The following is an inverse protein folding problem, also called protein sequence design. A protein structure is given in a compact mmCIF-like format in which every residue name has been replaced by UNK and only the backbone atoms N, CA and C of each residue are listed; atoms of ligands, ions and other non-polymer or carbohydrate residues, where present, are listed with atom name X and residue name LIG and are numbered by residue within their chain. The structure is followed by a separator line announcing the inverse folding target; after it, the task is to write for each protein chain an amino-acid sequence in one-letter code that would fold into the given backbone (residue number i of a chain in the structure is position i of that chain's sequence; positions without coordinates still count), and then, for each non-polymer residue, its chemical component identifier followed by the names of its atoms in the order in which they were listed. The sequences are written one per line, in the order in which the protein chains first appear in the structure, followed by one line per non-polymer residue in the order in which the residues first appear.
data_IF_028821081278
#
_entry.id   IF_028821081278
#
_cell.length_a   1.000
_cell.length_b   1.000
_cell.length_c   1.000
_cell.angle_alpha   90.00
_cell.angle_beta   90.00
_cell.angle_gamma   90.00
#
_symmetry.space_group_name_H-M   'P 1'
#
loop_
_entity.id
_entity.type
_entity.pdbx_description
1 polymer ?
#
# COMPACT_ATOMS: atom_id res chain seq x y z
N UNK A 1 17.28 2.34 -18.48
CA UNK A 1 16.73 1.79 -17.18
C UNK A 1 16.13 0.51 -17.15
N UNK A 2 16.39 -0.18 -16.03
CA UNK A 2 16.06 -1.98 -16.23
C UNK A 2 14.48 -1.28 -16.07
N UNK A 3 14.06 -1.94 -16.91
CA UNK A 3 12.12 -2.49 -16.78
C UNK A 3 12.23 -3.58 -15.31
N UNK A 4 11.32 -3.07 -14.43
CA UNK A 4 11.25 -4.46 -13.51
C UNK A 4 10.36 -5.88 -14.14
N UNK A 5 11.17 -6.74 -13.66
CA UNK A 5 10.68 -7.82 -14.04
C UNK A 5 9.47 -8.47 -13.50
N UNK A 6 8.15 -8.56 -14.25
CA UNK A 6 6.77 -9.30 -13.81
C UNK A 6 6.82 -10.44 -13.88
N UNK A 7 6.19 -11.25 -12.76
CA UNK A 7 6.08 -12.29 -12.75
C UNK A 7 4.51 -12.80 -11.72
N UNK A 8 3.52 -14.02 -11.90
CA UNK A 8 3.01 -13.98 -10.70
C UNK A 8 2.93 -14.99 -9.92
N UNK A 9 2.38 -15.44 -8.69
CA UNK A 9 2.58 -16.43 -7.50
C UNK A 9 1.53 -16.79 -7.18
N UNK A 10 1.66 -17.92 -6.80
CA UNK A 10 0.09 -18.23 -5.64
C UNK A 10 -0.70 -18.97 -6.79
N UNK A 11 -1.55 -20.07 -6.09
CA UNK A 11 -2.48 -20.63 -6.65
C UNK A 11 -3.15 -20.35 -7.59
N UNK A 12 -3.94 -21.11 -8.69
CA UNK A 12 -5.11 -20.52 -10.04
C UNK A 12 -6.12 -20.14 -8.91
N UNK A 13 -6.70 -18.82 -10.05
CA UNK A 13 -7.74 -18.22 -8.93
C UNK A 13 -7.25 -17.49 -7.76
N UNK A 14 -6.19 -17.43 -7.09
CA UNK A 14 -5.30 -15.98 -6.36
C UNK A 14 -4.35 -15.83 -6.94
N UNK A 15 -3.50 -15.68 -8.13
CA UNK A 15 -2.56 -15.07 -8.83
C UNK A 15 -2.31 -13.76 -7.81
N UNK A 16 -0.78 -13.31 -7.47
CA UNK A 16 -0.89 -12.12 -7.09
C UNK A 16 0.38 -12.03 -7.92
N UNK A 17 0.23 -11.02 -8.65
CA UNK A 17 1.78 -10.31 -9.71
C UNK A 17 2.51 -9.02 -8.78
N UNK A 18 4.15 -9.13 -8.95
CA UNK A 18 5.13 -9.19 -8.73
C UNK A 18 5.65 -8.06 -9.83
N UNK A 19 6.37 -7.04 -9.25
CA UNK A 19 7.29 -6.53 -10.04
C UNK A 19 8.54 -6.54 -8.94
N UNK A 20 10.13 -6.74 -9.84
CA UNK A 20 11.07 -7.19 -9.28
C UNK A 20 12.30 -6.18 -10.02
N UNK A 21 12.83 -5.65 -9.23
CA UNK A 21 13.93 -5.00 -9.82
C UNK A 21 15.64 -5.34 -9.05
N UNK A 22 16.50 -5.95 -9.39
CA UNK A 22 17.46 -6.04 -9.07
C UNK A 22 17.64 -7.83 -9.72
N UNK A 23 18.35 -8.44 -9.93
CA UNK A 23 18.76 -9.88 -10.47
C UNK A 23 18.69 -10.90 -9.24
N UNK A 24 17.50 -12.27 -9.39
CA UNK A 24 17.16 -13.09 -8.47
C UNK A 24 18.41 -13.75 -7.83
N UNK A 25 18.58 -14.06 -7.00
CA UNK A 25 20.06 -15.19 -6.18
C UNK A 25 20.92 -14.33 -6.28
N UNK A 26 21.13 -13.02 -6.23
CA UNK A 26 22.09 -11.90 -6.27
C UNK A 26 22.74 -12.27 -4.88
N UNK A 27 21.97 -12.65 -3.93
CA UNK A 27 22.80 -12.55 -2.33
C UNK A 27 21.97 -11.15 -1.76
N UNK A 28 21.89 -10.55 -2.22
CA UNK A 28 21.06 -9.17 -1.61
C UNK A 28 19.52 -9.64 -0.65
N UNK A 29 19.83 -8.97 0.59
CA UNK A 29 18.44 -8.84 1.42
C UNK A 29 17.34 -8.75 0.53
N UNK A 30 16.40 -8.89 0.77
CA UNK A 30 15.06 -8.75 0.15
C UNK A 30 14.46 -7.28 0.58
N UNK A 31 13.34 -6.35 0.09
CA UNK A 31 13.28 -5.33 0.43
C UNK A 31 11.70 -5.21 -0.38
N UNK A 32 10.74 -5.51 0.52
CA UNK A 32 9.11 -5.94 -0.17
C UNK A 32 8.20 -4.55 0.31
N UNK A 33 7.73 -4.18 -1.06
CA UNK A 33 7.07 -3.04 -1.41
C UNK A 33 5.60 -2.61 -1.37
N UNK A 34 4.89 -2.09 -0.84
CA UNK A 34 3.22 -2.35 -1.13
C UNK A 34 2.74 -1.17 -0.89
N UNK A 35 1.48 -0.72 -2.21
CA UNK A 35 1.12 0.48 -2.28
C UNK A 35 0.01 0.57 -2.08
N UNK A 36 -0.60 1.79 -1.84
CA UNK A 36 -2.09 2.21 -1.67
C UNK A 36 -3.10 1.63 -2.82
N UNK A 37 -3.77 2.17 -1.78
CA UNK A 37 -5.65 1.58 -2.33
C UNK A 37 -5.67 2.46 -3.56
N UNK A 38 -6.09 1.60 -4.91
CA UNK A 38 -6.17 2.56 -5.93
C UNK A 38 -4.71 2.71 -6.60
N UNK A 39 -3.54 2.23 -6.09
CA UNK A 39 -2.15 2.30 -7.12
C UNK A 39 -1.75 0.75 -7.75
N UNK A 40 -0.64 0.68 -8.05
CA UNK A 40 -0.03 -0.31 -8.47
C UNK A 40 1.48 -0.39 -8.23
N UNK A 41 2.00 -1.70 -8.72
CA UNK A 41 3.55 -1.71 -7.93
C UNK A 41 4.74 -0.95 -8.41
N UNK A 42 4.63 -0.43 -9.62
CA UNK A 42 5.23 0.23 -10.51
C UNK A 42 5.19 2.15 -9.92
N UNK A 43 4.24 2.51 -9.12
CA UNK A 43 4.34 3.47 -8.27
C UNK A 43 5.68 3.47 -7.80
N UNK A 44 6.27 2.37 -7.21
CA UNK A 44 7.36 2.34 -6.46
C UNK A 44 9.13 1.99 -7.71
N UNK A 45 8.52 2.26 -8.74
CA UNK A 45 9.82 2.18 -9.82
C UNK A 45 11.35 3.10 -9.40
N UNK A 46 10.68 4.25 -9.11
CA UNK A 46 11.65 5.06 -8.59
C UNK A 46 12.62 5.28 -7.90
N UNK A 47 11.85 4.66 -6.20
CA UNK A 47 12.22 4.04 -5.02
C UNK A 47 13.32 2.59 -5.14
N UNK A 48 12.04 1.76 -6.33
CA UNK A 48 12.66 0.63 -6.23
C UNK A 48 14.37 0.61 -6.94
N UNK A 49 14.45 0.92 -8.20
CA UNK A 49 15.75 1.25 -8.51
C UNK A 49 16.62 1.20 -7.83
N UNK A 50 17.08 2.31 -7.27
CA UNK A 50 17.62 2.85 -6.33
C UNK A 50 17.97 1.78 -5.22
N UNK A 51 16.80 1.23 -4.73
CA UNK A 51 17.07 0.01 -3.37
C UNK A 51 17.90 -1.51 -4.29
N UNK A 52 17.31 -1.53 -5.87
CA UNK A 52 17.97 -2.24 -6.09
C UNK A 52 19.47 -2.80 -5.95
N UNK A 53 20.07 -1.80 -5.65
CA UNK A 53 21.95 -1.69 -5.29
C UNK A 53 21.96 -1.99 -4.22
N UNK A 54 21.25 -2.23 -3.46
CA UNK A 54 21.51 -3.07 -2.02
C UNK A 54 20.53 -4.64 -2.06
N UNK A 55 19.06 -4.10 -2.01
CA UNK A 55 17.97 -5.37 -2.27
C UNK A 55 17.99 -5.92 -3.42
N UNK A 56 17.70 -7.07 -2.81
CA UNK A 56 16.26 -7.59 -4.19
C UNK A 56 15.21 -7.37 -4.07
N UNK A 57 14.72 -6.24 -5.12
CA UNK A 57 13.05 -5.30 -4.50
C UNK A 57 12.22 -6.21 -5.19
N UNK A 58 10.90 -6.42 -4.14
CA UNK A 58 9.56 -7.08 -5.08
C UNK A 58 8.79 -5.94 -4.52
N UNK A 59 7.56 -5.32 -5.32
CA UNK A 59 6.93 -4.78 -5.20
C UNK A 59 5.72 -5.62 -5.71
N UNK A 60 4.47 -5.79 -4.54
CA UNK A 60 3.19 -6.54 -4.79
C UNK A 60 1.87 -5.74 -5.66
N UNK A 61 1.60 -5.98 -6.37
CA UNK A 61 0.16 -5.89 -6.92
C UNK A 61 -0.45 -6.34 -5.80
N UNK A 62 -1.31 -5.47 -4.79
CA UNK A 62 -2.35 -5.78 -4.15
C UNK A 62 -4.03 -6.40 -4.35
N UNK A 63 -4.16 -7.79 -4.10
CA UNK A 63 -5.81 -8.16 -4.54
C UNK A 63 -6.50 -6.87 -5.35
N UNK A 64 -7.05 -7.60 -6.49
CA UNK A 64 -8.02 -5.96 -6.82
C UNK A 64 -7.06 -4.90 -7.51
N UNK A 65 -6.21 -4.97 -7.76
CA UNK A 65 -5.05 -4.00 -8.40
C UNK A 65 -4.31 -4.27 -9.14
N UNK A 66 -3.96 -3.89 -10.20
CA UNK A 66 -3.10 -4.14 -11.15
C UNK A 66 -2.99 -5.46 -11.90
N UNK A 67 -1.79 -6.24 -12.14
CA UNK A 67 -2.49 -7.67 -12.37
C UNK A 67 -2.65 -8.60 -11.43
N UNK A 68 -2.66 -8.19 -10.28
CA UNK A 68 -3.27 -9.65 -9.39
C UNK A 68 -4.64 -9.41 -9.27
N UNK A 69 -5.22 -11.16 -9.02
CA UNK A 69 -6.76 -11.37 -9.30
C UNK A 69 -7.54 -10.16 -8.25
N UNK A 70 -8.69 -10.34 -8.98
CA UNK A 70 -10.13 -9.67 -8.53
C UNK A 70 -11.38 -10.41 -8.11
N UNK A 71 -11.04 -11.16 -6.54
CA UNK A 71 -12.07 -11.66 -6.16
C UNK A 71 -13.55 -11.17 -6.02
N UNK A 72 -14.08 -11.54 -5.43
CA UNK A 72 -15.44 -11.41 -5.23
C UNK A 72 -15.70 -10.30 -4.08
N UNK A 73 -16.12 -9.02 -3.96
CA UNK A 73 -16.54 -8.45 -2.74
C UNK A 73 -16.41 -8.71 -1.56
N UNK A 74 -16.66 -9.65 -1.58
CA UNK A 74 -16.76 -10.13 0.37
C UNK A 74 -15.23 -10.37 0.60
N UNK A 75 -14.34 -10.61 -0.18
CA UNK A 75 -12.96 -10.77 -0.47
C UNK A 75 -11.91 -10.05 -0.19
N UNK A 76 -11.97 -8.50 0.65
CA UNK A 76 -11.73 -7.70 0.66
C UNK A 76 -11.14 -6.99 2.36
N UNK A 77 -11.30 -7.56 3.01
CA UNK A 77 -11.26 -7.56 4.46
C UNK A 77 -9.52 -7.60 4.80
N UNK A 78 -9.17 -6.59 5.68
CA UNK A 78 -7.88 -6.21 5.99
C UNK A 78 -7.05 -8.09 6.26
N UNK A 79 -7.29 -8.55 6.89
CA UNK A 79 -7.10 -10.42 7.19
C UNK A 79 -6.74 -10.69 5.28
N UNK A 80 -7.40 -10.85 4.68
CA UNK A 80 -7.14 -11.12 3.01
C UNK A 80 -6.34 -10.98 2.56
N UNK A 81 -5.63 -8.94 2.85
CA UNK A 81 -4.50 -8.51 2.12
C UNK A 81 -3.14 -9.21 3.23
N UNK A 82 -3.81 -9.24 4.40
CA UNK A 82 -2.37 -10.11 4.99
C UNK A 82 -1.99 -11.52 4.31
N UNK A 83 -2.91 -11.86 4.62
CA UNK A 83 -2.63 -13.51 3.97
C UNK A 83 -2.14 -13.27 2.74
N UNK A 84 -2.37 -12.78 1.62
CA UNK A 84 -1.58 -12.47 0.24
C UNK A 84 -0.62 -12.10 0.72
N UNK A 85 0.08 -11.11 1.38
CA UNK A 85 1.48 -10.76 1.75
C UNK A 85 1.84 -11.89 2.29
N UNK A 86 2.02 -12.67 3.30
CA UNK A 86 1.98 -13.73 3.90
C UNK A 86 2.32 -14.49 2.72
N UNK A 87 1.28 -15.41 2.06
CA UNK A 87 1.29 -15.85 0.58
C UNK A 87 2.92 -15.88 -0.30
N UNK A 88 2.96 -14.43 -0.27
CA UNK A 88 4.10 -13.83 -1.47
C UNK A 88 5.47 -13.75 -0.45
N UNK A 89 5.63 -13.66 0.43
CA UNK A 89 6.77 -13.93 1.56
C UNK A 89 7.19 -15.83 1.20
N UNK A 90 5.74 -16.76 1.28
CA UNK A 90 5.82 -18.25 1.42
C UNK A 90 6.38 -18.75 0.10
N UNK A 91 5.91 -18.01 -0.62
CA UNK A 91 6.18 -18.76 -2.15
C UNK A 91 7.16 -17.86 -2.63
N UNK A 92 7.97 -16.87 -2.38
CA UNK A 92 9.30 -16.40 -3.07
C UNK A 92 10.23 -16.91 -2.01
N UNK A 93 9.93 -17.62 -0.37
CA UNK A 93 10.71 -17.68 0.23
C UNK A 93 11.69 -16.40 0.92
N UNK A 94 10.86 -15.58 0.87
CA UNK A 94 11.83 -14.86 1.37
C UNK A 94 11.97 -14.74 3.31
N UNK A 95 13.12 -13.94 3.89
CA UNK A 95 13.89 -13.91 5.51
C UNK A 95 14.32 -12.84 5.20
N UNK A 96 14.26 -11.79 6.65
CA UNK A 96 15.19 -10.93 6.51
C UNK A 96 15.02 -9.79 5.89
N UNK A 97 13.38 -9.59 5.95
CA UNK A 97 13.12 -8.72 4.74
C UNK A 97 12.72 -6.99 5.41
N UNK A 98 13.14 -6.07 4.77
CA UNK A 98 12.80 -4.44 4.77
C UNK A 98 11.34 -4.69 4.26
N UNK A 99 10.71 -4.62 5.24
CA UNK A 99 9.32 -4.13 4.57
C UNK A 99 8.85 -2.58 4.42
N UNK A 100 8.58 -2.35 3.04
CA UNK A 100 8.13 -1.22 3.00
C UNK A 100 7.33 -0.60 1.82
N UNK A 101 5.83 0.62 3.10
CA UNK A 101 4.55 0.25 2.75
C UNK A 101 4.02 1.55 2.76
N UNK A 102 2.73 1.89 1.94
CA UNK A 102 1.94 3.28 2.04
C UNK A 102 0.83 2.75 2.18
N UNK A 103 0.39 3.62 3.00
CA UNK A 103 -1.56 3.94 3.26
C UNK A 103 -1.94 2.12 3.40
N UNK A 104 -3.03 2.09 3.09
CA UNK A 104 -3.29 0.28 3.36
C UNK A 104 -2.63 -0.59 2.96
N UNK A 105 -1.47 -0.39 2.14
CA UNK A 105 -0.35 -1.66 1.95
C UNK A 105 -0.01 -1.61 2.82
N UNK A 106 0.49 -0.19 3.97
CA UNK A 106 1.10 0.07 4.95
C UNK A 106 0.09 -1.33 6.19
N UNK A 107 -0.82 -0.91 6.06
CA UNK A 107 -1.65 -1.88 6.58
C UNK A 107 -1.61 -2.89 6.96
N UNK A 108 -1.40 -3.72 5.81
CA UNK A 108 -1.70 -4.78 5.15
C UNK A 108 -0.28 -5.71 5.62
N UNK A 109 1.01 -4.70 5.60
CA UNK A 109 2.02 -5.62 6.09
C UNK A 109 2.31 -5.51 7.38
N UNK A 110 1.84 -4.79 8.04
CA UNK A 110 2.00 -4.64 9.38
C UNK A 110 1.22 -5.70 10.17
N UNK A 111 -0.14 -6.15 9.19
CA UNK A 111 -0.50 -7.40 9.65
C UNK A 111 -0.07 -8.65 9.32
N UNK A 112 0.49 -8.66 8.71
CA UNK A 112 1.46 -9.84 7.59
C UNK A 112 2.49 -9.82 8.62
N UNK A 113 3.26 -8.96 9.50
CA UNK A 113 4.44 -9.34 10.16
C UNK A 113 4.05 -9.88 11.30
N UNK A 114 2.93 -9.83 11.80
CA UNK A 114 1.63 -10.69 12.81
C UNK A 114 1.69 -12.12 12.29
N UNK A 115 1.17 -12.15 11.30
CA UNK A 115 1.30 -13.53 10.81
C UNK A 115 2.77 -14.48 10.44
N UNK A 116 4.02 -13.96 10.04
CA UNK A 116 4.88 -14.28 9.95
C UNK A 116 6.26 -12.95 10.57
N UNK A 117 5.94 -13.08 11.85
CA UNK A 117 6.74 -12.58 12.74
C UNK A 117 7.98 -12.82 12.06
N UNK A 118 8.82 -14.13 12.78
CA UNK A 118 10.40 -14.87 12.22
C UNK A 118 10.71 -13.85 10.59
N UNK A 119 10.00 -13.23 9.72
CA UNK A 119 10.22 -12.94 8.38
C UNK A 119 10.76 -11.16 8.41
N UNK A 120 10.68 -10.63 9.20
CA UNK A 120 10.80 -8.99 8.84
C UNK A 120 11.83 -8.79 9.59
N UNK A 121 12.79 -8.34 9.35
CA UNK A 121 14.09 -7.36 9.87
C UNK A 121 13.86 -5.96 9.98
N UNK A 122 12.68 -5.62 9.88
CA UNK A 122 12.08 -4.11 10.18
C UNK A 122 10.78 -3.40 8.99
N UNK A 123 10.12 -2.63 9.15
CA UNK A 123 9.13 -2.11 8.90
C UNK A 123 9.42 -0.59 8.35
N UNK A 124 8.84 0.03 7.44
CA UNK A 124 9.18 1.58 7.29
C UNK A 124 7.64 1.76 6.50
N UNK A 125 6.68 1.87 7.27
CA UNK A 125 5.34 2.12 6.73
C UNK A 125 5.04 3.75 6.69
N UNK A 126 4.22 4.35 5.95
CA UNK A 126 4.00 5.80 5.49
C UNK A 126 2.40 5.60 5.82
N UNK A 127 1.78 6.35 6.56
CA UNK A 127 0.68 6.85 7.39
C UNK A 127 -0.42 5.42 6.93
N UNK A 128 -0.04 4.37 7.19
CA UNK A 128 -0.67 3.55 7.71
C UNK A 128 -2.43 3.50 8.19
N UNK A 129 -3.16 2.92 7.26
CA UNK A 129 -4.81 3.31 7.51
C UNK A 129 -5.20 2.32 9.21
N UNK A 130 -4.80 2.86 10.11
CA UNK A 130 -5.30 2.03 11.14
C UNK A 130 -6.77 3.15 12.15
N UNK A 131 -7.87 2.59 11.46
CA UNK A 131 -8.36 3.47 12.23
C UNK A 131 -8.97 3.82 13.43
N UNK A 132 -9.57 4.26 14.19
CA UNK A 132 -10.19 4.34 15.92
C UNK A 132 -11.52 3.90 15.36
N UNK A 133 -12.07 2.78 16.28
CA UNK A 133 -13.39 2.60 16.61
C UNK A 133 -14.28 2.77 17.35
N UNK A 134 -13.42 4.22 18.10
CA UNK A 134 -14.16 5.30 18.81
C UNK A 134 -14.61 6.22 18.03
N UNK A 135 -13.92 6.88 16.75
CA UNK A 135 -14.43 7.28 16.01
C UNK A 135 -16.39 7.29 15.22
N UNK A 136 -16.66 6.03 15.14
CA UNK A 136 -17.65 4.95 14.69
C UNK A 136 -18.81 5.97 15.96
N UNK A 137 -18.27 5.78 16.96
CA UNK A 137 -19.69 6.98 18.35
C UNK A 137 -20.12 7.81 18.24
N UNK A 138 -19.31 8.82 17.40
CA UNK A 138 -19.74 10.17 17.24
C UNK A 138 -20.79 10.48 15.84
N UNK A 139 -21.10 9.76 15.13
CA UNK A 139 -21.98 9.34 14.17
C UNK A 139 -21.44 10.02 12.74
N UNK A 140 -20.22 10.76 12.78
CA UNK A 140 -19.79 11.44 11.66
C UNK A 140 -18.84 10.21 10.62
N UNK A 141 -18.94 9.15 11.48
CA UNK A 141 -18.07 8.07 10.21
C UNK A 141 -19.21 7.62 8.96
N UNK A 142 -20.65 7.54 9.21
CA UNK A 142 -21.38 7.24 8.70
C UNK A 142 -21.66 8.08 7.84
N UNK A 143 -21.05 9.42 7.60
CA UNK A 143 -21.15 10.21 6.62
C UNK A 143 -19.45 10.38 5.44
N UNK A 144 -18.75 10.35 6.65
CA UNK A 144 -17.58 10.25 6.22
C UNK A 144 -17.43 8.76 5.52
N UNK A 145 -17.65 7.75 5.40
CA UNK A 145 -17.74 6.51 4.76
C UNK A 145 -18.71 6.45 3.52
N UNK A 146 -19.74 7.01 3.79
CA UNK A 146 -20.32 6.97 2.42
C UNK A 146 -19.87 8.05 1.69
N UNK A 147 -19.27 9.62 2.02
CA UNK A 147 -18.56 10.24 1.33
C UNK A 147 -17.20 9.70 0.57
N UNK A 148 -16.69 9.32 1.30
CA UNK A 148 -15.78 8.16 0.48
C UNK A 148 -16.17 7.17 -0.51
N UNK A 149 -16.90 6.54 -0.54
CA UNK A 149 -17.16 5.38 -1.14
C UNK A 149 -18.05 6.18 -2.39
N UNK A 150 -18.63 7.62 -2.26
CA UNK A 150 -19.22 8.57 -3.45
C UNK A 150 -18.48 8.85 -3.99
N UNK A 151 -17.37 9.33 -3.09
CA UNK A 151 -16.43 9.60 -4.36
C UNK A 151 -15.32 9.07 -5.24
N UNK A 152 -15.13 7.45 -4.84
CA UNK A 152 -14.37 6.63 -5.70
C UNK A 152 -15.45 6.17 -6.35
N UNK A 153 -16.68 5.86 -6.67
CA UNK A 153 -17.71 5.98 -7.40
C UNK A 153 -17.90 7.10 -8.41
N UNK A 154 -17.50 8.05 -8.21
CA UNK A 154 -17.82 8.65 -8.95
C UNK A 154 -16.07 8.99 -10.01
N UNK A 155 -15.67 8.18 -9.88
CA UNK A 155 -13.73 8.22 -10.56
C UNK A 155 -14.22 7.13 -11.84
N UNK A 156 -13.50 8.69 -12.99
CA UNK A 156 -13.66 7.81 -14.38
C UNK A 156 -12.77 7.17 -14.33
N UNK A 157 -13.18 5.86 -14.99
CA UNK A 157 -12.73 4.66 -15.48
C UNK A 157 -11.90 4.49 -16.48
N UNK A 158 -12.88 5.22 -17.62
CA UNK A 158 -12.17 5.14 -19.36
C UNK A 158 -11.90 6.31 -19.84
N UNK A 159 -10.84 6.36 -20.79
CA UNK A 159 -10.51 6.81 -21.17
C UNK A 159 -9.87 6.63 -22.95
N UNK A 160 -9.98 7.45 -23.47
CA UNK A 160 -9.34 7.51 -24.72
C UNK A 160 -8.08 6.61 -24.81
N UNK A 161 -7.36 7.17 -24.57
CA UNK A 161 -6.07 6.96 -24.59
C UNK A 161 -5.17 7.11 -23.27
N UNK A 162 -3.87 6.69 -23.16
CA UNK A 162 -3.00 6.72 -22.27
C UNK A 162 -2.45 8.00 -21.79
N UNK A 163 -1.90 9.01 -23.07
CA UNK A 163 -1.94 10.28 -23.06
C UNK A 163 -2.90 10.63 -22.99
N UNK A 164 -4.39 10.28 -22.81
CA UNK A 164 -5.82 11.16 -22.33
C UNK A 164 -5.63 10.71 -20.48
N UNK A 165 -5.27 10.10 -20.32
CA UNK A 165 -5.03 9.96 -18.97
C UNK A 165 -4.16 10.59 -18.05
N UNK A 166 -2.79 10.63 -18.79
CA UNK A 166 -1.69 11.23 -18.44
C UNK A 166 -1.77 12.73 -18.03
N UNK A 167 -2.41 13.06 -19.04
CA UNK A 167 -2.99 14.53 -19.42
C UNK A 167 -4.24 15.27 -18.22
N UNK A 168 -5.01 14.68 -18.09
CA UNK A 168 -5.62 14.33 -16.97
C UNK A 168 -5.53 14.38 -15.19
N UNK A 169 -4.79 13.16 -15.54
CA UNK A 169 -3.87 13.36 -13.85
C UNK A 169 -3.19 14.67 -13.54
N UNK A 170 -2.13 14.57 -14.26
CA UNK A 170 -1.43 15.82 -14.84
C UNK A 170 -2.05 16.98 -14.02
N UNK A 171 -3.13 17.40 -14.68
CA UNK A 171 -3.50 18.25 -14.05
C UNK A 171 -5.13 18.16 -12.89
N UNK A 172 -4.78 17.28 -12.39
CA UNK A 172 -5.48 17.30 -10.94
C UNK A 172 -5.10 16.95 -9.66
N UNK A 173 -5.57 17.66 -8.71
CA UNK A 173 -4.68 18.64 -7.76
C UNK A 173 -3.65 16.95 -7.08
N UNK A 174 -5.02 15.90 -6.37
CA UNK A 174 -3.98 14.41 -5.99
C UNK A 174 -2.64 14.43 -6.37
N UNK A 175 -2.95 14.75 -8.03
CA UNK A 175 -0.92 14.32 -8.63
C UNK A 175 -0.84 15.14 -8.90
N UNK A 176 -0.63 16.26 -8.05
CA UNK A 176 0.06 17.67 -8.69
C UNK A 176 1.69 17.88 -8.38
N UNK A 177 1.86 16.91 -7.35
CA UNK A 177 3.38 17.10 -6.33
C UNK A 177 4.03 15.45 -7.00
N UNK A 178 3.05 14.69 -7.26
CA UNK A 178 4.06 13.40 -8.06
C UNK A 178 4.71 13.76 -9.18
N UNK A 179 6.38 13.34 -9.20
CA UNK A 179 7.01 13.46 -10.20
C UNK A 179 6.13 12.28 -11.66
N UNK A 180 6.97 13.32 -13.04
CA UNK A 180 6.71 12.81 -13.77
C UNK A 180 6.83 11.25 -13.95
N UNK A 181 7.87 10.64 -13.76
CA UNK A 181 8.36 9.31 -13.57
C UNK A 181 7.40 8.24 -12.87
N UNK A 182 7.09 8.92 -11.89
CA UNK A 182 5.73 8.31 -10.89
C UNK A 182 4.38 8.12 -11.70
N UNK A 183 3.95 9.44 -11.83
CA UNK A 183 2.59 9.35 -12.24
C UNK A 183 2.78 8.79 -13.93
N UNK A 184 3.88 8.70 -14.96
CA UNK A 184 4.33 7.47 -16.18
C UNK A 184 3.62 5.82 -15.61
N UNK A 185 4.75 5.76 -14.60
CA UNK A 185 4.56 4.59 -13.87
C UNK A 185 3.16 4.61 -13.54
N UNK A 186 2.58 5.30 -13.16
CA UNK A 186 1.07 4.81 -12.66
C UNK A 186 0.17 4.74 -13.57
N UNK A 187 0.04 5.35 -14.83
CA UNK A 187 -0.81 5.60 -15.91
C UNK A 187 -0.81 4.14 -17.07
N UNK A 188 0.66 4.18 -16.95
CA UNK A 188 1.40 2.94 -17.83
C UNK A 188 0.33 1.70 -17.48
N UNK A 189 0.70 0.96 -16.22
CA UNK A 189 0.64 -0.28 -15.32
C UNK A 189 -0.94 -0.16 -14.85
N UNK A 190 -1.48 1.20 -14.46
CA UNK A 190 -2.43 1.05 -13.84
C UNK A 190 -4.38 0.84 -14.56
N UNK A 191 -3.88 0.69 -15.67
CA UNK A 191 -4.81 0.96 -17.34
C UNK A 191 -4.54 -0.55 -17.94
N UNK A 192 -6.07 -0.64 -18.71
CA UNK A 192 -5.46 -1.93 -19.37
C UNK A 192 -5.67 -1.11 -20.83
N UNK A 193 -4.71 -1.24 -21.87
CA UNK A 193 -5.39 -1.30 -22.95
C UNK A 193 -6.78 -1.99 -23.62
N UNK A 194 -7.34 -1.34 -24.59
CA UNK A 194 -8.55 -2.12 -24.82
C UNK A 194 -8.58 -2.59 -26.70
N UNK A 195 -9.30 -3.40 -27.15
CA UNK A 195 -8.65 -3.28 -28.40
C UNK A 195 -9.28 -2.39 -29.60
N UNK A 196 -10.28 -1.09 -29.29
CA UNK A 196 -10.30 -0.23 -29.93
C UNK A 196 -9.30 1.06 -29.66
N UNK A 197 -7.86 0.64 -28.18
CA UNK A 197 -7.15 1.83 -28.13
C UNK A 197 -7.44 2.64 -26.76
N UNK A 198 -9.30 2.65 -26.81
CA UNK A 198 -8.88 3.01 -25.01
C UNK A 198 -8.05 2.43 -23.86
N UNK A 199 -8.55 2.76 -22.77
CA UNK A 199 -7.90 2.63 -21.73
C UNK A 199 -8.74 2.65 -20.26
N UNK A 200 -8.72 1.63 -19.94
CA UNK A 200 -9.28 1.12 -18.66
C UNK A 200 -9.25 0.72 -17.09
N UNK A 201 -9.57 1.70 -16.02
CA UNK A 201 -8.45 1.27 -14.88
C UNK A 201 -9.03 -0.29 -14.36
N UNK A 202 -7.71 -0.74 -14.09
CA UNK A 202 -7.40 -1.84 -13.77
C UNK A 202 -8.47 -2.33 -12.22
N UNK A 203 -7.95 -1.45 -11.30
CA UNK A 203 -8.66 -1.29 -9.90
C UNK A 203 -9.74 -0.49 -10.38
N UNK A 204 -11.13 -1.12 -10.96
CA UNK A 204 -12.25 -0.15 -11.05
C UNK A 204 -12.89 0.42 -9.86
N UNK A 205 -13.41 1.99 -9.92
CA UNK A 205 -14.28 2.41 -8.89
C UNK A 205 -15.18 1.25 -7.96
N UNK A 206 -15.74 0.52 -8.52
CA UNK A 206 -16.10 -0.77 -8.09
C UNK A 206 -15.52 -1.38 -7.23
N UNK A 207 -14.56 -1.82 -7.33
CA UNK A 207 -13.58 -2.60 -6.67
C UNK A 207 -12.70 -1.53 -5.84
N UNK A 208 -12.33 -0.65 -6.13
CA UNK A 208 -11.95 0.54 -4.99
C UNK A 208 -13.33 0.81 -3.71
N UNK A 209 -14.18 0.89 -3.92
CA UNK A 209 -15.72 1.03 -3.03
C UNK A 209 -15.74 -0.54 -2.70
N UNK A 210 -15.33 -1.46 -3.04
CA UNK A 210 -15.53 -2.69 -2.16
C UNK A 210 -14.34 -3.18 -0.99
N UNK A 211 -13.22 -2.45 -1.48
CA UNK A 211 -12.46 -2.39 -0.57
C UNK A 211 -12.61 -1.52 0.83
N UNK A 212 -13.51 -0.53 0.90
CA UNK A 212 -13.29 0.45 1.41
C UNK A 212 -14.63 -0.17 2.66
N UNK A 213 -15.48 -0.93 2.27
CA UNK A 213 -16.28 -1.11 3.13
C UNK A 213 -16.36 -2.03 4.34
N UNK A 214 -14.79 -2.78 4.11
CA UNK A 214 -14.88 -3.75 4.94
C UNK A 214 -14.25 -2.81 6.23
N UNK A 215 -13.52 -1.82 5.71
CA UNK A 215 -12.63 -0.83 6.87
C UNK A 215 -14.35 -0.25 7.94
N UNK A 216 -14.88 -0.29 6.80
CA UNK A 216 -16.04 0.64 7.83
C UNK A 216 -17.18 0.15 8.62
N UNK A 217 -17.27 -1.49 8.06
CA UNK A 217 -17.81 -2.81 8.98
C UNK A 217 -16.92 -2.87 9.91
N UNK A 218 -15.57 -3.41 10.01
CA UNK A 218 -14.63 -3.50 10.97
C UNK A 218 -15.15 -2.63 12.15
N UNK A 219 -14.90 -1.25 11.65
CA UNK A 219 -15.52 -0.19 12.76
C UNK A 219 -16.64 -0.44 13.66
N UNK A 220 -17.63 -0.68 12.92
CA UNK A 220 -18.82 -0.96 13.63
C UNK A 220 -18.97 -1.88 14.32
N UNK A 221 -18.37 -2.85 14.12
CA UNK A 221 -17.83 -4.67 14.86
C UNK A 221 -17.20 -4.40 15.99
N UNK A 222 -16.25 -3.64 16.14
CA UNK A 222 -15.60 -3.06 17.31
C UNK A 222 -16.50 -2.31 18.17
N UNK A 223 -17.37 -1.32 17.68
CA UNK A 223 -18.15 -0.24 18.35
C UNK A 223 -19.37 -1.19 19.17
N UNK A 224 -19.99 -2.50 18.75
CA UNK A 224 -21.08 -3.30 18.89
C UNK A 224 -20.16 -4.58 20.25
N UNK A 225 -18.90 -4.19 20.42
CA UNK A 225 -17.84 -5.32 21.25
C UNK A 225 -17.65 -6.40 20.73
N UNK A 226 -17.94 -6.41 19.27
CA UNK A 226 -16.85 -7.86 18.77
C UNK A 226 -15.36 -7.31 18.63
N UNK A 227 -14.63 -7.71 19.39
CA UNK A 227 -13.12 -7.57 19.29
C UNK A 227 -12.46 -8.07 18.55
N UNK A 228 -13.14 -9.26 17.94
CA UNK A 228 -12.63 -10.57 17.21
C UNK A 228 -12.78 -9.90 15.77
N UNK A 229 -13.60 -9.01 15.11
CA UNK A 229 -13.52 -7.78 14.27
C UNK A 229 -12.51 -7.19 14.15
N UNK A 230 -11.63 -6.67 14.94
CA UNK A 230 -10.85 -5.56 15.21
C UNK A 230 -9.16 -6.57 14.46
N UNK A 231 -8.67 -5.79 13.04
CA UNK A 231 -7.45 -6.19 12.49
C UNK A 231 -6.58 -5.39 13.21
N UNK A 232 -6.76 -4.19 13.77
CA UNK A 232 -5.78 -3.34 14.54
C UNK A 232 -5.59 -3.80 15.97
N UNK A 233 -6.01 -4.66 16.54
CA UNK A 233 -5.48 -5.14 17.70
C UNK A 233 -4.33 -6.29 17.51
N UNK A 234 -3.75 -6.94 16.19
CA UNK A 234 -2.73 -7.39 15.96
C UNK A 234 -1.99 -6.54 16.08
N UNK A 235 -1.71 -5.15 15.81
CA UNK A 235 -0.45 -4.10 15.88
C UNK A 235 0.37 -4.63 17.17
N UNK A 236 0.07 -4.51 18.13
CA UNK A 236 0.68 -5.04 19.31
C UNK A 236 1.27 -6.33 19.37
N UNK A 237 1.20 -7.24 18.71
CA UNK A 237 1.82 -8.47 18.09
C UNK A 237 3.23 -8.16 17.24
N UNK A 238 3.09 -7.20 16.74
CA UNK A 238 4.35 -6.44 16.02
C UNK A 238 5.67 -7.08 16.38
N UNK A 239 6.52 -7.61 16.13
CA UNK A 239 7.56 -8.23 16.71
C UNK A 239 9.25 -7.20 16.30
N UNK A 240 9.35 -7.12 15.20
CA UNK A 240 10.28 -6.12 14.32
C UNK A 240 10.15 -4.83 14.42
N UNK A 241 11.29 -3.56 14.53
CA UNK A 241 11.44 -2.24 14.20
C UNK A 241 10.62 -1.90 13.53
N UNK A 242 9.61 -1.08 13.81
CA UNK A 242 8.62 -0.26 12.93
C UNK A 242 9.16 1.35 12.92
N UNK A 243 9.40 1.49 11.73
CA UNK A 243 9.10 3.40 11.31
C UNK A 243 8.21 3.62 10.54
N UNK A 244 7.17 4.42 11.74
CA UNK A 244 6.17 4.99 10.62
C UNK A 244 6.01 6.87 10.84
N UNK A 245 5.84 6.50 9.36
CA UNK A 245 5.98 8.16 9.03
C UNK A 245 4.96 8.71 8.86
N UNK A 246 4.85 9.91 8.45
CA UNK A 246 3.84 11.52 8.91
C UNK A 246 4.37 12.00 7.64
N UNK A 247 3.59 12.52 6.89
CA UNK A 247 3.51 13.59 5.95
C UNK A 247 3.32 14.94 6.43
N UNK A 248 3.92 16.12 6.24
CA UNK A 248 3.19 17.39 7.09
C UNK A 248 1.83 18.10 6.81
N UNK A 249 1.84 17.34 4.90
CA UNK A 249 0.71 18.04 4.08
C UNK A 249 -0.27 17.53 4.08
N UNK A 250 -0.22 16.08 4.35
CA UNK A 250 -0.99 14.93 4.41
C UNK A 250 -2.13 15.30 5.64
N UNK A 251 -3.39 15.24 5.12
CA UNK A 251 -4.78 15.24 5.67
C UNK A 251 -4.88 15.04 7.31
N UNK A 252 -5.99 15.56 7.99
CA UNK A 252 -4.94 15.42 9.71
C UNK A 252 -5.58 13.79 9.87
N UNK A 253 -6.67 13.48 9.54
CA UNK A 253 -6.94 11.96 9.41
C UNK A 253 -5.59 10.65 9.18
N UNK A 254 -4.78 10.77 8.42
CA UNK A 254 -4.07 10.28 7.73
C UNK A 254 -3.02 10.29 9.54
N UNK A 255 -2.66 11.43 9.80
CA UNK A 255 -2.00 11.82 10.88
C UNK A 255 -2.51 10.98 12.23
N UNK A 256 -3.51 10.97 12.42
CA UNK A 256 -3.87 10.34 13.60
C UNK A 256 -3.95 9.12 12.96
N UNK A 257 -4.63 8.29 12.66
CA UNK A 257 -4.20 6.96 11.90
C UNK A 257 -2.74 6.52 12.22
N UNK A 258 -1.82 7.45 11.83
CA UNK A 258 -0.11 7.20 12.13
C UNK A 258 -0.07 7.18 13.20
N UNK A 259 -0.61 8.39 14.02
CA UNK A 259 0.20 8.69 15.96
C UNK A 259 -0.41 7.29 16.23
N UNK A 260 -1.84 6.89 15.98
CA UNK A 260 -2.20 5.54 16.67
C UNK A 260 -1.43 4.07 16.21
N UNK A 261 -1.14 4.31 14.95
CA UNK A 261 -0.24 3.31 14.50
C UNK A 261 1.14 3.01 15.56
N UNK A 262 1.42 4.21 15.59
CA UNK A 262 2.67 4.46 16.55
C UNK A 262 2.51 4.08 18.58
N UNK A 263 1.34 4.35 18.39
CA UNK A 263 0.87 4.08 19.92
C UNK A 263 0.67 2.29 20.30
N UNK A 264 0.48 1.75 19.31
CA UNK A 264 -0.10 0.11 19.55
C UNK A 264 1.07 -0.17 18.97
N UNK A 265 2.22 -0.09 18.46
CA UNK A 265 3.35 -1.07 17.64
C UNK A 265 4.07 -0.78 19.36
N UNK A 266 4.66 -2.06 20.00
CA UNK A 266 5.95 -1.65 20.68
C UNK A 266 6.96 -0.89 20.43
N UNK A 267 7.26 -1.61 19.40
CA UNK A 267 8.76 -1.27 18.75
C UNK A 267 8.72 -0.12 17.54
N UNK A 268 7.50 0.79 17.85
CA UNK A 268 7.48 1.86 16.95
C UNK A 268 8.43 3.42 17.05
N UNK A 269 8.59 3.26 15.94
CA UNK A 269 8.98 5.45 16.40
C UNK A 269 8.74 5.92 15.11
N UNK A 270 8.56 7.45 15.33
CA UNK A 270 8.32 8.07 14.26
C UNK A 270 9.06 8.88 13.19
N UNK A 271 8.26 9.08 12.09
CA UNK A 271 9.48 9.95 11.30
C UNK A 271 8.38 10.76 10.71
N UNK A 272 8.98 12.30 10.21
CA UNK A 272 8.00 13.26 9.58
C UNK A 272 8.80 13.45 8.46
N UNK A 273 8.02 13.53 7.26
CA UNK A 273 8.80 14.34 5.90
C UNK A 273 7.98 15.48 6.40
N UNK A 274 8.90 16.68 5.54
CA UNK A 274 8.44 18.39 5.73
C UNK A 274 7.96 18.70 4.39
N UNK A 275 6.77 19.38 4.46
CA UNK A 275 6.56 19.83 3.48
C UNK A 275 5.64 19.07 2.26
N UNK A 276 5.45 17.73 2.75
CA UNK A 276 4.97 16.69 1.43
C UNK A 276 3.42 16.38 2.32
N UNK A 277 2.88 15.73 0.97
CA UNK A 277 1.81 15.46 0.80
C UNK A 277 1.76 14.24 1.23
N UNK A 278 0.36 12.81 1.16
CA UNK A 278 0.42 11.88 1.60
C UNK A 278 1.42 11.19 0.69
N UNK A 279 1.30 11.10 -0.57
CA UNK A 279 2.04 10.29 -1.17
C UNK A 279 3.33 10.61 -1.86
N UNK A 280 4.26 10.58 -0.53
CA UNK A 280 5.78 10.41 -0.54
C UNK A 280 6.15 9.89 -0.87
N UNK A 281 6.29 8.58 -1.56
CA UNK A 281 7.09 7.92 -2.89
C UNK A 281 6.97 8.02 -3.78
N UNK A 282 5.98 9.08 -4.47
CA UNK A 282 5.66 9.48 -5.66
C UNK A 282 5.75 10.89 -5.79
N UNK A 283 5.70 11.78 -4.39
CA UNK A 283 6.01 13.04 -4.46
C UNK A 283 7.56 13.71 -4.72
N UNK A 284 8.59 12.42 -3.37
CA UNK A 284 9.71 12.71 -3.36
C UNK A 284 10.13 11.78 -3.03
N UNK A 285 10.57 11.15 -4.21
CA UNK A 285 11.05 9.55 -3.75
C UNK A 285 12.83 9.65 -2.94
N UNK A 286 13.42 10.77 -3.91
CA UNK A 286 15.01 11.09 -2.93
C UNK A 286 14.63 11.17 -1.43
N UNK A 287 13.57 11.79 -0.89
CA UNK A 287 13.38 11.88 0.61
C UNK A 287 13.56 10.59 1.54
N UNK A 288 12.49 10.04 0.49
CA UNK A 288 12.05 8.55 1.24
C UNK A 288 13.17 7.89 1.26
N UNK A 289 14.49 7.71 0.19
CA UNK A 289 15.46 6.80 -0.04
C UNK A 289 16.37 7.10 1.08
N UNK A 290 16.59 8.60 1.56
CA UNK A 290 17.06 8.75 2.73
C UNK A 290 16.73 8.50 3.96
N UNK A 291 15.72 8.59 4.17
CA UNK A 291 14.62 8.23 5.29
C UNK A 291 15.13 6.81 5.44
N UNK A 292 15.46 5.88 4.59
CA UNK A 292 15.36 4.22 4.14
C UNK A 292 16.71 4.08 4.76
N UNK A 293 17.12 4.92 4.31
CA UNK A 293 18.87 4.61 4.84
C UNK A 293 19.60 4.94 5.81
N UNK A 294 18.48 5.56 6.82
CA UNK A 294 18.60 6.00 7.70
C UNK A 294 18.01 5.26 8.86
N UNK A 295 17.25 4.25 8.59
CA UNK A 295 16.61 3.38 9.48
C UNK A 295 17.09 1.93 8.79
N UNK A 296 18.12 1.76 9.67
CA UNK A 296 18.92 1.10 10.35
C UNK A 296 18.29 -0.21 10.77
N UNK A 297 18.38 -1.56 10.14
CA UNK A 297 17.97 -2.46 11.68
C UNK A 297 19.37 -1.96 12.67
N UNK A 298 18.39 -2.27 14.02
CA UNK A 298 19.49 -2.36 15.56
C UNK A 298 20.15 -3.78 14.95
N UNK A 299 21.34 -3.95 15.10
CA UNK A 299 22.44 -4.97 15.36
C UNK A 299 22.28 -5.32 16.80
N UNK A 300 21.40 -6.31 17.02
CA UNK A 300 20.85 -6.97 18.28
C UNK A 300 21.91 -7.69 18.80
#
# INVERSE_FOLDING_TARGET
MTNPHRFSIGPDGQRLAIARWGKDGSGKPPALLLHGTGFVAEVWSDVARELAADYTVYALDRRGHGYSHKPTADRYHFQDFAEDVRIAIEALGLTDIYGIAHSAGATDLLLAAKLCPARFSRLFVMEPTVMDPRAARTGGLSDFATGAVQSVLRRQAEFESVEAVFQRYRSAPAFADWTVSSLEAYVRHGFAVQQDGSVRLRCTPGLESAMLRPIFEAMEQVYTGDVRGNPFAWLSEVACPVRVAIAEKSWPIYKEMAARAVALIPAASQWKFEGIGHCVGQETPEQLLEALKAFKAHAG
#
